data_IF_025416308228
#
_entry.id   IF_025416308228
#
_cell.length_a   1.000
_cell.length_b   1.000
_cell.length_c   1.000
_cell.angle_alpha   90.00
_cell.angle_beta   90.00
_cell.angle_gamma   90.00
#
_symmetry.space_group_name_H-M   'P 1'
#
loop_
_entity.id
_entity.type
_entity.pdbx_description
1 polymer ?
#
# COMPACT_ATOMS: atom_id res chain seq x y z
N UNK A 1 11.41 5.79 -5.68
CA UNK A 1 12.72 6.42 -6.60
C UNK A 1 13.91 6.72 -6.54
N UNK A 2 14.70 7.09 -7.29
CA UNK A 2 15.95 6.61 -6.80
C UNK A 2 16.52 7.93 -5.62
N UNK A 3 15.44 9.26 -5.51
CA UNK A 3 15.88 9.75 -4.27
C UNK A 3 15.78 9.37 -3.00
N UNK A 4 14.40 8.55 -3.21
CA UNK A 4 13.57 7.79 -1.72
C UNK A 4 14.85 6.44 -1.37
N UNK A 5 15.80 5.89 -2.40
CA UNK A 5 16.80 5.11 -2.38
C UNK A 5 17.82 5.69 -1.65
N UNK A 6 18.62 6.68 -2.40
CA UNK A 6 19.64 7.81 -2.06
C UNK A 6 20.03 7.84 -1.00
N UNK A 7 18.52 8.18 -0.51
CA UNK A 7 18.26 8.81 1.55
C UNK A 7 17.65 8.15 1.90
N UNK A 8 17.23 7.05 1.86
CA UNK A 8 17.39 6.22 2.73
C UNK A 8 18.27 4.83 3.28
N UNK A 9 19.13 4.57 1.87
CA UNK A 9 19.78 3.72 2.14
C UNK A 9 21.54 4.54 2.04
N UNK A 10 21.56 5.89 1.77
CA UNK A 10 22.76 6.28 1.70
C UNK A 10 23.61 6.64 0.65
N UNK A 11 23.29 6.00 -0.82
CA UNK A 11 23.37 5.41 -2.03
C UNK A 11 24.34 4.05 -1.75
N UNK A 12 23.65 3.17 -0.71
CA UNK A 12 24.57 1.76 -0.95
C UNK A 12 23.78 0.89 -1.60
N UNK A 13 24.17 -0.51 -1.74
CA UNK A 13 23.62 -1.33 -2.55
C UNK A 13 22.21 -1.72 -1.51
N UNK A 14 21.36 -1.87 -2.32
CA UNK A 14 19.78 -2.17 -1.23
C UNK A 14 18.84 -2.00 -2.49
N UNK A 15 17.31 -2.06 -1.69
CA UNK A 15 15.96 -1.75 -2.41
C UNK A 15 15.25 -0.79 -1.48
N UNK A 16 15.18 0.29 -2.13
CA UNK A 16 13.86 1.21 -1.09
C UNK A 16 11.96 0.43 -2.00
N UNK A 17 11.48 0.66 -0.72
CA UNK A 17 9.75 0.12 -1.23
C UNK A 17 9.16 2.04 -0.90
N UNK A 18 8.67 2.14 -2.03
CA UNK A 18 7.79 3.64 -1.26
C UNK A 18 6.04 3.40 -1.39
N UNK A 19 5.36 3.62 -0.55
CA UNK A 19 4.14 3.65 -0.26
C UNK A 19 3.70 4.63 -0.05
N UNK A 20 3.11 5.66 -0.91
CA UNK A 20 2.47 7.15 -0.53
C UNK A 20 0.92 7.18 -1.64
N UNK A 21 0.79 8.36 -1.85
CA UNK A 21 -0.39 8.23 -3.06
C UNK A 21 -0.76 7.15 -3.52
N UNK A 22 1.07 6.56 -4.53
CA UNK A 22 1.04 5.61 -5.30
C UNK A 22 2.11 4.86 -4.62
N UNK A 23 2.35 3.87 -5.38
CA UNK A 23 3.87 2.93 -5.10
C UNK A 23 4.78 2.46 -5.95
N UNK A 24 5.75 2.65 -5.82
CA UNK A 24 7.56 2.39 -6.20
C UNK A 24 8.35 1.52 -5.61
N UNK A 25 9.13 0.89 -6.12
CA UNK A 25 10.03 -0.14 -5.77
C UNK A 25 11.24 0.48 -6.87
N UNK A 26 12.54 1.13 -6.29
CA UNK A 26 13.58 1.08 -6.69
C UNK A 26 15.27 0.51 -6.00
N UNK A 27 16.07 -0.38 -6.68
CA UNK A 27 17.02 -0.82 -6.14
C UNK A 27 18.16 -0.55 -6.62
N UNK A 28 19.30 -0.76 -6.00
CA UNK A 28 20.72 -0.78 -6.66
C UNK A 28 21.86 -2.04 -6.46
N UNK A 29 22.11 -2.63 -7.14
CA UNK A 29 23.49 -3.51 -6.88
C UNK A 29 24.64 -3.04 -6.68
N UNK A 30 25.83 -3.63 -5.97
CA UNK A 30 26.96 -3.29 -5.91
C UNK A 30 28.00 -2.78 -7.11
N UNK A 31 27.05 -3.48 -8.42
CA UNK A 31 27.84 -3.04 -9.54
C UNK A 31 27.34 -1.30 -10.31
N UNK A 32 26.55 -1.53 -9.43
CA UNK A 32 25.77 0.09 -9.93
C UNK A 32 24.82 0.07 -10.24
N UNK A 33 24.24 -1.36 -11.33
CA UNK A 33 22.74 -1.28 -12.28
C UNK A 33 21.80 -0.73 -11.06
N UNK A 34 20.41 -0.35 -12.01
CA UNK A 34 19.73 0.36 -10.64
C UNK A 34 18.38 -0.19 -11.73
N UNK A 35 17.28 -0.55 -11.19
CA UNK A 35 15.86 -1.47 -11.75
C UNK A 35 14.91 -0.40 -10.85
N UNK A 36 13.66 -0.22 -11.39
CA UNK A 36 12.24 0.43 -11.18
C UNK A 36 11.39 -0.66 -11.48
N UNK A 37 10.32 -1.33 -10.28
CA UNK A 37 9.31 -2.00 -10.28
C UNK A 37 8.36 -1.14 -9.83
N UNK A 38 6.91 -0.82 -10.47
CA UNK A 38 5.73 -0.28 -9.99
C UNK A 38 5.88 1.70 -10.46
N UNK A 39 4.85 2.11 -10.02
CA UNK A 39 4.70 3.36 -10.20
C UNK A 39 4.36 4.07 -11.86
N UNK A 40 3.59 2.66 -12.29
CA UNK A 40 2.89 2.82 -13.73
C UNK A 40 1.46 4.20 -13.67
N UNK A 41 0.73 3.85 -12.56
CA UNK A 41 -0.15 4.36 -12.30
C UNK A 41 -1.51 3.86 -11.50
N UNK A 42 -2.36 4.78 -10.88
CA UNK A 42 -3.72 4.21 -9.74
C UNK A 42 -4.33 3.18 -10.87
N UNK A 43 -4.60 3.80 -12.14
CA UNK A 43 -5.66 2.52 -12.88
C UNK A 43 -5.12 1.51 -12.57
N UNK A 44 -4.09 0.80 -13.51
CA UNK A 44 -3.26 -0.16 -13.72
C UNK A 44 -2.15 -0.54 -12.87
N UNK A 45 -2.11 -0.11 -11.77
CA UNK A 45 -0.73 -0.15 -10.62
C UNK A 45 -0.94 0.65 -9.42
N UNK A 46 0.47 0.95 -8.89
CA UNK A 46 0.24 1.43 -7.74
C UNK A 46 0.02 0.45 -6.45
N UNK A 47 -0.46 -1.01 -6.42
CA UNK A 47 -1.05 -1.79 -5.52
C UNK A 47 -0.05 -1.49 -4.41
N UNK A 48 -0.89 -1.94 -3.25
CA UNK A 48 0.03 -1.61 -1.94
C UNK A 48 0.41 -0.31 -1.32
N UNK A 49 -0.29 0.86 -2.33
CA UNK A 49 -0.13 2.18 -2.36
C UNK A 49 -1.34 3.06 -0.91
N UNK A 50 -1.24 4.04 -0.39
CA UNK A 50 -2.88 4.78 0.16
C UNK A 50 -4.16 4.30 -0.61
N UNK A 51 -3.70 4.89 -2.41
CA UNK A 51 -4.85 5.41 -3.39
C UNK A 51 -5.34 3.37 -2.91
N UNK A 52 -4.82 2.72 -3.14
CA UNK A 52 -5.21 1.05 -3.31
C UNK A 52 -5.67 0.87 -2.40
N UNK A 53 -5.21 0.85 -1.17
CA UNK A 53 -6.10 0.59 0.21
C UNK A 53 -7.00 1.53 0.12
N UNK A 54 -7.33 2.47 0.23
CA UNK A 54 -8.89 2.75 0.10
C UNK A 54 -9.48 3.08 -0.89
N UNK A 55 -9.28 2.29 -2.24
CA UNK A 55 -9.93 1.50 -2.99
C UNK A 55 -10.22 0.21 -2.40
N UNK A 56 -9.63 -0.49 -1.89
CA UNK A 56 -10.27 -1.92 -1.52
C UNK A 56 -10.90 -1.27 -0.11
N UNK A 57 -10.83 -0.64 0.58
CA UNK A 57 -11.74 0.00 1.86
C UNK A 57 -13.33 0.34 1.19
N UNK A 58 -13.15 1.06 0.24
CA UNK A 58 -14.43 1.62 -0.37
C UNK A 58 -15.04 0.31 -0.64
N UNK A 59 -14.44 -0.21 -1.88
CA UNK A 59 -15.05 -2.17 -2.66
C UNK A 59 -15.51 -2.69 -1.15
N UNK A 60 -14.78 -3.03 0.36
CA UNK A 60 -15.69 -3.85 1.58
C UNK A 60 -16.87 -2.92 2.31
N UNK A 61 -16.75 -1.98 1.72
CA UNK A 61 -18.43 -0.39 2.10
C UNK A 61 -18.88 -1.07 1.52
N UNK A 62 -19.09 -0.94 -0.18
CA UNK A 62 -19.93 -1.33 -1.02
C UNK A 62 -20.36 -2.85 -0.76
N UNK A 63 -19.68 -3.93 -0.48
CA UNK A 63 -20.13 -5.39 -0.60
C UNK A 63 -20.95 -5.05 0.87
N UNK A 64 -20.70 -4.25 1.98
CA UNK A 64 -21.51 -4.51 2.93
C UNK A 64 -22.55 -3.72 2.88
N UNK A 65 -22.64 -2.67 2.46
CA UNK A 65 -24.22 -1.82 2.25
C UNK A 65 -24.85 -2.49 1.21
N UNK A 66 -24.69 -3.57 0.32
CA UNK A 66 -25.20 -4.28 -0.71
C UNK A 66 -25.86 -5.54 -0.21
N UNK A 67 -25.28 -5.91 1.44
CA UNK A 67 -25.49 -6.98 2.65
C UNK A 67 -24.91 -8.61 1.73
N UNK A 68 -24.06 -7.85 0.80
CA UNK A 68 -23.05 -9.41 0.43
C UNK A 68 -22.02 -9.86 1.21
N UNK A 69 -21.69 -8.81 2.29
CA UNK A 69 -20.88 -8.89 3.71
C UNK A 69 -21.40 -8.79 4.85
N UNK A 70 -21.42 -9.05 6.06
CA UNK A 70 -21.60 -8.61 7.34
C UNK A 70 -20.86 -7.36 7.27
N UNK A 71 -22.17 -6.16 8.12
CA UNK A 71 -21.12 -4.77 8.50
C UNK A 71 -20.56 -4.87 9.84
N UNK A 72 -19.46 -4.09 9.18
CA UNK A 72 -17.86 -4.07 10.42
C UNK A 72 -17.54 -2.99 10.67
N UNK A 73 -16.40 -2.71 11.47
CA UNK A 73 -16.28 -1.10 11.79
C UNK A 73 -15.90 -0.36 10.44
N UNK A 74 -15.51 -1.39 8.99
CA UNK A 74 -15.20 -0.17 7.84
C UNK A 74 -16.83 0.56 7.09
N UNK A 75 -17.80 -0.17 7.61
CA UNK A 75 -19.26 -0.15 6.99
C UNK A 75 -19.71 1.56 8.41
N UNK A 76 -19.14 1.67 9.32
CA UNK A 76 -19.41 2.63 10.54
C UNK A 76 -18.40 3.78 9.62
N UNK A 77 -16.98 3.37 9.98
CA UNK A 77 -16.05 4.34 9.84
C UNK A 77 -16.32 5.15 8.36
N UNK A 78 -16.36 4.84 7.21
CA UNK A 78 -16.74 5.23 6.03
C UNK A 78 -17.74 5.72 5.73
N UNK A 79 -19.03 5.80 6.78
CA UNK A 79 -20.06 7.09 7.03
C UNK A 79 -19.69 7.67 7.53
N UNK A 80 -19.23 7.75 8.63
CA UNK A 80 -18.55 8.71 9.69
C UNK A 80 -17.85 9.58 8.94
N UNK A 81 -16.70 9.05 8.03
CA UNK A 81 -15.58 9.92 7.21
C UNK A 81 -16.38 10.68 6.18
N UNK A 82 -17.10 10.28 5.70
CA UNK A 82 -18.06 11.14 4.31
C UNK A 82 -19.23 11.62 4.98
N UNK A 83 -19.55 11.62 6.07
CA UNK A 83 -20.42 12.41 6.69
C UNK A 83 -22.04 11.92 6.12
N UNK A 84 -21.83 10.55 5.17
CA UNK A 84 -23.17 10.13 4.45
C UNK A 84 -23.87 9.63 5.51
N UNK A 85 -24.92 10.02 5.21
CA UNK A 85 -26.60 9.24 5.62
C UNK A 85 -26.99 8.39 4.75
N UNK A 86 -27.31 8.12 3.69
CA UNK A 86 -27.74 7.09 2.82
C UNK A 86 -26.19 6.51 1.64
N UNK A 87 -26.05 5.25 1.80
CA UNK A 87 -24.75 4.66 1.29
C UNK A 87 -24.34 4.95 -0.20
N UNK A 88 -25.90 4.85 -0.79
CA UNK A 88 -25.15 5.65 -2.44
C UNK A 88 -24.76 6.60 -2.53
N UNK A 89 -24.76 7.79 -1.35
CA UNK A 89 -24.08 9.02 -1.87
C UNK A 89 -22.44 8.84 -1.76
N UNK A 90 -22.27 7.78 -1.50
CA UNK A 90 -20.28 7.43 -1.56
C UNK A 90 -20.50 7.31 -3.70
N UNK A 91 -20.96 6.58 -4.22
CA UNK A 91 -21.08 6.85 -5.91
C UNK A 91 -20.85 8.04 -5.98
N UNK A 92 -21.47 9.18 -5.61
CA UNK A 92 -21.38 10.60 -6.14
C UNK A 92 -19.76 11.19 -5.47
N UNK A 93 -19.27 11.05 -4.39
CA UNK A 93 -18.36 11.31 -3.61
C UNK A 93 -17.09 11.09 -4.88
N UNK A 94 -17.22 9.34 -5.10
CA UNK A 94 -16.11 9.03 -6.19
C UNK A 94 -16.45 9.60 -7.07
N UNK A 95 -17.66 9.80 -8.39
CA UNK A 95 -17.71 10.44 -9.00
C UNK A 95 -17.44 11.86 -9.70
N UNK A 96 -17.50 12.48 -8.31
CA UNK A 96 -17.36 14.20 -8.46
C UNK A 96 -15.91 14.47 -8.06
N UNK A 97 -15.78 13.69 -6.85
CA UNK A 97 -14.34 14.55 -6.45
C UNK A 97 -13.00 13.61 -6.40
N UNK A 98 -13.19 11.98 -6.24
CA UNK A 98 -11.87 11.30 -6.24
C UNK A 98 -11.48 11.00 -8.04
N UNK A 99 -12.98 11.05 -8.95
CA UNK A 99 -12.94 10.40 -10.02
C UNK A 99 -11.16 10.54 -11.29
N UNK A 100 -10.84 11.85 -10.67
CA UNK A 100 -9.12 12.27 -11.14
C UNK A 100 -7.99 12.48 -10.24
N UNK A 101 -8.75 12.55 -9.09
CA UNK A 101 -7.90 12.93 -8.19
C UNK A 101 -7.48 11.42 -7.05
N UNK A 102 -6.61 11.10 -7.35
CA UNK A 102 -5.47 10.10 -6.42
C UNK A 102 -4.91 10.16 -5.37
N UNK A 103 -4.90 11.54 -5.33
CA UNK A 103 -4.23 12.25 -3.71
C UNK A 103 -5.56 12.47 -2.77
N UNK A 104 -7.12 12.33 -3.07
CA UNK A 104 -8.32 12.79 -2.35
C UNK A 104 -8.71 11.31 -2.23
N UNK A 105 -7.96 10.41 -3.24
CA UNK A 105 -8.69 8.82 -2.89
C UNK A 105 -7.68 8.22 -1.60
N UNK A 106 -6.24 8.77 -1.83
CA UNK A 106 -5.40 8.03 -0.53
C UNK A 106 -5.35 8.79 0.91
N UNK A 107 -6.13 10.03 0.99
CA UNK A 107 -6.60 10.50 2.01
C UNK A 107 -7.99 9.48 2.40
N UNK A 108 -8.49 8.74 2.12
CA UNK A 108 -8.95 7.64 2.84
C UNK A 108 -8.42 6.48 3.36
N UNK A 109 -7.11 6.61 2.84
CA UNK A 109 -6.37 5.46 3.95
C UNK A 109 -6.15 5.60 5.49
N UNK A 110 -6.91 6.64 6.14
CA UNK A 110 -6.52 6.87 7.60
C UNK A 110 -8.03 6.22 7.98
N UNK A 111 -8.71 6.27 6.96
CA UNK A 111 -10.20 5.44 7.59
C UNK A 111 -9.82 3.44 7.41
N UNK A 112 -9.56 3.30 6.82
CA UNK A 112 -9.20 1.78 6.56
C UNK A 112 -8.32 1.31 8.16
N UNK A 113 -7.38 2.71 8.47
CA UNK A 113 -6.48 2.54 9.85
C UNK A 113 -7.12 2.17 10.43
N UNK A 114 -8.04 3.33 11.12
CA UNK A 114 -9.24 3.52 12.27
C UNK A 114 -9.97 1.94 12.42
N UNK A 115 -10.29 1.21 11.02
CA UNK A 115 -11.33 0.16 11.09
C UNK A 115 -10.15 -0.85 11.50
N UNK A 116 -9.48 -0.84 11.09
CA UNK A 116 -8.33 -1.87 11.87
C UNK A 116 -7.70 -2.37 12.95
N UNK A 117 -7.69 -1.16 13.26
CA UNK A 117 -7.06 -0.57 14.79
C UNK A 117 -8.28 -1.20 15.40
N UNK A 118 -9.42 -0.96 14.70
CA UNK A 118 -10.48 -1.95 15.81
C UNK A 118 -10.81 -3.29 15.93
N UNK A 119 -10.06 -4.10 15.07
CA UNK A 119 -9.47 -5.28 14.95
C UNK A 119 -10.55 -5.83 13.84
N UNK A 120 -11.12 -4.86 13.22
CA UNK A 120 -11.88 -5.24 11.68
C UNK A 120 -11.03 -6.40 10.36
N UNK A 121 -11.57 -7.55 10.34
CA UNK A 121 -10.78 -8.50 9.97
C UNK A 121 -10.65 -8.35 8.52
N UNK A 122 -11.90 -7.70 8.13
CA UNK A 122 -11.16 -6.79 6.73
C UNK A 122 -10.89 -5.77 6.48
N UNK A 123 -10.53 -4.70 7.35
CA UNK A 123 -9.29 -3.59 7.21
C UNK A 123 -8.00 -4.50 7.51
N UNK A 124 -7.79 -5.28 8.11
CA UNK A 124 -6.36 -6.20 8.93
C UNK A 124 -5.87 -6.79 7.75
N UNK A 125 -6.61 -7.41 6.39
CA UNK A 125 -6.88 -8.51 5.29
C UNK A 125 -6.49 -7.27 4.09
N UNK A 126 -7.12 -6.58 4.06
CA UNK A 126 -6.64 -5.22 3.28
C UNK A 126 -5.07 -4.61 3.34
N UNK A 127 -4.91 -4.72 4.64
CA UNK A 127 -2.72 -3.98 4.71
C UNK A 127 -2.27 -5.56 4.38
N UNK A 128 -2.83 -6.42 4.80
CA UNK A 128 -2.00 -8.34 4.23
C UNK A 128 -1.76 -7.65 3.13
N UNK A 129 -2.76 -7.85 2.29
CA UNK A 129 -2.49 -7.82 0.95
C UNK A 129 -1.56 -6.73 0.42
N UNK A 130 -2.14 -5.35 1.10
CA UNK A 130 -1.12 -4.53 0.45
C UNK A 130 0.65 -4.71 0.32
N UNK A 131 0.91 -5.34 2.28
CA UNK A 131 2.64 -6.01 2.24
C UNK A 131 2.46 -6.89 1.38
N UNK A 132 1.90 -7.54 0.63
CA UNK A 132 2.61 -8.70 0.30
C UNK A 132 2.55 -7.90 -1.32
N UNK A 133 1.87 -7.25 -1.67
CA UNK A 133 2.00 -6.13 -3.24
C UNK A 133 3.43 -5.73 -3.30
N UNK A 134 3.33 -4.43 -2.03
CA UNK A 134 5.03 -4.14 -1.75
C UNK A 134 5.78 -5.13 -2.03
N UNK A 135 5.69 -6.09 -1.11
CA UNK A 135 7.20 -7.02 -0.98
C UNK A 135 7.29 -7.78 -2.44
N UNK A 136 6.55 -8.09 -3.05
CA UNK A 136 6.17 -8.01 -4.52
C UNK A 136 7.23 -7.36 -5.41
N UNK A 137 7.19 -6.48 -4.78
CA UNK A 137 8.06 -5.13 -5.99
C UNK A 137 9.46 -5.30 -5.99
N UNK A 138 9.99 -5.43 -4.44
CA UNK A 138 11.34 -5.89 -4.03
C UNK A 138 11.94 -7.06 -4.19
N UNK A 139 10.56 -8.00 -4.14
CA UNK A 139 10.98 -9.10 -5.26
C UNK A 139 11.74 -9.55 -6.69
N UNK A 140 10.56 -8.42 -7.57
CA UNK A 140 10.99 -8.28 -8.89
C UNK A 140 12.29 -7.58 -8.68
N UNK A 141 12.54 -6.44 -8.09
CA UNK A 141 13.83 -6.12 -7.97
C UNK A 141 15.47 -7.02 -8.07
N UNK A 142 14.60 -7.81 -7.08
CA UNK A 142 16.40 -8.44 -6.46
C UNK A 142 16.17 -9.25 -7.39
N UNK A 143 15.70 -9.97 -8.04
CA UNK A 143 15.51 -10.78 -9.62
C UNK A 143 16.31 -10.48 -10.64
N UNK A 144 16.33 -8.95 -10.67
CA UNK A 144 16.51 -8.47 -11.58
C UNK A 144 18.16 -7.91 -11.82
N UNK A 145 18.48 -7.53 -10.50
CA UNK A 145 19.88 -7.17 -10.42
C UNK A 145 20.74 -8.13 -9.57
N UNK A 146 21.86 -7.51 -9.41
CA UNK A 146 23.13 -8.87 -9.21
C UNK A 146 23.34 -8.55 -7.57
N UNK A 147 22.72 -8.95 -6.64
CA UNK A 147 22.83 -9.06 -4.99
C UNK A 147 23.48 -10.42 -4.98
N UNK A 148 24.79 -10.06 -4.33
CA UNK A 148 25.58 -11.43 -4.23
C UNK A 148 24.17 -12.76 -2.85
N UNK A 149 24.25 -13.54 -3.09
CA UNK A 149 23.32 -14.55 -2.62
C UNK A 149 23.95 -15.06 -1.17
N UNK A 150 24.91 -14.71 -0.42
CA UNK A 150 25.32 -15.05 0.67
C UNK A 150 25.06 -13.84 1.80
N UNK A 151 24.70 -12.59 1.12
CA UNK A 151 24.46 -11.47 1.68
C UNK A 151 22.94 -10.90 1.67
N UNK A 152 22.65 -10.35 3.06
CA UNK A 152 21.50 -10.32 2.98
C UNK A 152 21.11 -8.79 2.47
N UNK A 153 19.94 -9.07 1.41
CA UNK A 153 19.70 -7.47 0.59
C UNK A 153 19.01 -6.52 1.73
N UNK A 154 19.51 -5.49 1.52
CA UNK A 154 18.99 -4.27 2.34
C UNK A 154 17.78 -4.02 1.88
N UNK A 155 16.91 -3.58 2.70
CA UNK A 155 15.35 -3.15 2.15
C UNK A 155 15.07 -1.75 2.86
N UNK A 156 14.65 -0.43 2.94
CA UNK A 156 14.19 0.07 3.24
C UNK A 156 12.88 0.82 2.57
N UNK A 157 11.91 1.12 3.78
CA UNK A 157 10.87 1.52 3.00
C UNK A 157 10.36 2.96 3.36
N UNK A 158 9.33 3.73 2.55
CA UNK A 158 9.37 5.12 2.68
C UNK A 158 7.91 5.89 2.24
N UNK A 159 7.24 6.29 2.87
CA UNK A 159 5.49 7.09 2.28
C UNK A 159 5.12 6.63 3.27
N UNK A 160 3.69 7.84 3.40
CA UNK A 160 2.60 7.61 4.10
C UNK A 160 1.85 6.33 4.89
N UNK A 161 1.81 5.35 3.76
CA UNK A 161 1.02 4.14 3.98
C UNK A 161 2.39 3.13 5.48
N UNK A 162 3.30 3.30 5.36
CA UNK A 162 3.87 2.60 6.49
C UNK A 162 3.56 3.88 8.03
N UNK A 163 3.05 4.79 8.03
CA UNK A 163 2.49 5.43 9.02
C UNK A 163 1.51 4.55 9.93
N UNK A 164 1.10 3.38 9.40
CA UNK A 164 0.12 2.41 9.89
C UNK A 164 1.01 1.36 11.38
N UNK A 165 2.18 1.60 11.30
CA UNK A 165 2.86 0.99 11.99
C UNK A 165 2.47 0.25 11.57
N UNK A 166 3.05 -1.27 12.57
CA UNK A 166 2.61 -2.58 12.82
C UNK A 166 1.54 -3.65 11.98
N UNK A 167 0.60 -2.51 12.00
CA UNK A 167 -0.45 -3.05 11.04
C UNK A 167 0.04 -3.55 9.17
N UNK A 168 1.25 -2.85 8.90
CA UNK A 168 1.41 -2.86 7.84
C UNK A 168 2.69 -3.61 7.87
N UNK A 169 3.56 -3.59 8.76
CA UNK A 169 5.22 -2.95 8.94
C UNK A 169 5.48 -5.41 9.64
N UNK A 170 4.37 -5.74 10.23
CA UNK A 170 4.40 -6.94 10.76
C UNK A 170 4.66 -7.49 9.28
N UNK A 171 2.88 -7.71 8.34
CA UNK A 171 3.10 -8.45 7.38
C UNK A 171 3.90 -8.34 6.34
N UNK A 172 4.31 -6.77 6.08
CA UNK A 172 5.60 -6.68 4.98
C UNK A 172 7.00 -7.30 5.65
N UNK A 173 7.95 -7.23 6.70
CA UNK A 173 8.48 -7.97 7.08
C UNK A 173 8.21 -9.69 6.59
N UNK A 174 7.12 -9.88 7.15
CA UNK A 174 6.86 -11.75 6.91
C UNK A 174 6.89 -11.76 5.78
N UNK A 175 6.29 -11.17 4.96
CA UNK A 175 6.53 -11.54 3.07
C UNK A 175 7.72 -11.12 2.61
N UNK A 176 8.64 -10.46 3.52
CA UNK A 176 10.08 -9.89 2.81
C UNK A 176 11.09 -11.38 3.21
N UNK A 177 10.86 -11.91 4.41
CA UNK A 177 11.48 -12.92 5.28
C UNK A 177 11.49 -14.22 4.14
N UNK A 178 10.10 -14.49 4.03
CA UNK A 178 9.55 -15.79 3.28
C UNK A 178 10.08 -15.81 1.69
N UNK A 179 10.68 -14.34 1.41
CA UNK A 179 11.47 -14.09 0.11
C UNK A 179 12.76 -14.38 0.22
N UNK A 180 13.43 -14.17 1.19
CA UNK A 180 14.55 -14.24 1.98
C UNK A 180 15.94 -13.48 1.56
N UNK A 181 14.82 -12.67 2.07
CA UNK A 181 15.47 -10.87 2.69
C UNK A 181 15.53 -10.66 4.09
#
# INVERSE_FOLDING_TARGET
SVAGWAGSLAAKPGINVVAGTGSVAYGRDPQRHGYRVGGWSLFFADEGSCSWVARQLITEFVKQSDGRRPRSAIYEEVRSALGITKDLYVSGYLQTEVRNNSALLAQLQPVALRAARRGDTSALDIYRRAAAELAETAVAIRCKLDFPVEVPVRVSYSGGLFHAGEIILQPFRKEMEQNGF
#
